data_IF_471286823326
#
_entry.id   IF_471286823326
#
_cell.length_a   1.000
_cell.length_b   1.000
_cell.length_c   1.000
_cell.angle_alpha   90.00
_cell.angle_beta   90.00
_cell.angle_gamma   90.00
#
_symmetry.space_group_name_H-M   'P 1'
#
loop_
_entity.id
_entity.type
_entity.pdbx_description
1 polymer ?
#
# COMPACT_ATOMS: atom_id res chain seq x y z
N UNK A 1 44.15 -35.74 11.23
CA UNK A 1 43.53 -34.80 12.26
C UNK A 1 42.15 -34.97 11.24
N UNK A 2 41.25 -35.60 10.88
CA UNK A 2 39.61 -35.25 11.22
C UNK A 2 39.35 -33.97 11.39
N UNK A 3 38.16 -33.44 10.24
CA UNK A 3 37.08 -34.98 10.09
C UNK A 3 36.00 -34.01 8.71
N UNK A 4 36.43 -34.53 7.62
CA UNK A 4 35.27 -34.38 6.24
C UNK A 4 34.02 -35.33 7.16
N UNK A 5 32.93 -34.12 6.95
CA UNK A 5 31.21 -34.92 7.00
C UNK A 5 30.83 -34.61 6.17
N UNK A 6 30.32 -35.81 5.07
CA UNK A 6 29.55 -35.22 4.18
C UNK A 6 28.43 -36.41 4.16
N UNK A 7 26.88 -36.47 4.55
CA UNK A 7 25.92 -36.96 4.76
C UNK A 7 24.93 -37.04 3.21
N UNK A 8 24.84 -38.57 3.40
CA UNK A 8 23.77 -39.40 2.29
C UNK A 8 22.60 -39.18 2.27
N UNK A 9 22.26 -38.76 0.83
CA UNK A 9 20.56 -38.89 0.70
C UNK A 9 20.40 -40.32 0.19
N UNK A 10 19.13 -40.36 1.24
CA UNK A 10 18.65 -41.87 1.10
C UNK A 10 17.42 -41.49 0.54
N UNK A 11 17.27 -42.59 -0.68
CA UNK A 11 15.65 -42.68 -1.40
C UNK A 11 15.16 -43.71 -1.19
N UNK A 12 13.94 -43.59 -0.49
CA UNK A 12 13.23 -44.62 -1.16
C UNK A 12 12.15 -44.40 -1.47
N UNK A 13 12.16 -45.69 -2.83
CA UNK A 13 10.74 -46.12 -3.58
C UNK A 13 10.25 -47.31 -3.29
N UNK A 14 8.97 -47.05 -2.66
CA UNK A 14 8.51 -48.87 -2.98
C UNK A 14 7.67 -48.86 -4.06
N UNK A 15 7.22 -49.62 -5.05
CA UNK A 15 6.47 -49.91 -5.32
C UNK A 15 5.88 -51.40 -5.83
N UNK A 16 4.83 -51.57 -6.08
CA UNK A 16 3.94 -52.78 -6.62
C UNK A 16 2.86 -52.55 -5.59
N UNK A 17 1.48 -53.74 -6.24
CA UNK A 17 0.69 -53.84 -7.80
C UNK A 17 -0.57 -54.40 -7.60
N UNK A 18 -1.51 -54.27 -8.56
CA UNK A 18 -2.49 -54.58 -8.93
C UNK A 18 -3.90 -55.46 -7.97
N UNK A 19 -4.89 -55.25 -8.42
CA UNK A 19 -6.16 -55.27 -9.58
C UNK A 19 -7.36 -55.68 -9.25
N UNK A 20 -8.40 -54.79 -9.33
CA UNK A 20 -9.78 -55.55 -9.83
C UNK A 20 -11.18 -56.36 -8.83
N UNK A 21 -12.03 -55.36 -8.91
CA UNK A 21 -13.54 -56.10 -9.40
C UNK A 21 -14.08 -55.81 -8.07
N UNK A 22 -15.59 -55.54 -8.73
CA UNK A 22 -16.70 -55.45 -7.12
C UNK A 22 -17.86 -54.41 -7.43
N UNK A 23 -18.43 -53.90 -8.26
CA UNK A 23 -20.08 -53.64 -8.23
C UNK A 23 -20.60 -53.84 -7.19
N UNK A 24 -21.25 -53.34 -6.52
CA UNK A 24 -22.67 -53.31 -5.88
C UNK A 24 -23.60 -51.79 -5.29
N UNK A 25 -24.46 -51.93 -5.59
CA UNK A 25 -25.47 -50.53 -5.24
C UNK A 25 -26.83 -50.84 -4.62
N UNK A 26 -27.13 -50.14 -4.12
CA UNK A 26 -27.38 -48.67 -2.73
C UNK A 26 -28.02 -48.80 -1.08
N UNK A 27 -27.66 -48.41 -0.55
CA UNK A 27 -28.26 -48.44 0.36
C UNK A 27 -28.27 -47.06 1.15
N UNK A 28 -29.52 -46.00 1.67
CA UNK A 28 -29.48 -44.86 2.08
C UNK A 28 -28.87 -44.71 3.52
N UNK A 29 -27.79 -43.94 4.14
CA UNK A 29 -27.89 -43.64 5.59
C UNK A 29 -27.61 -41.57 5.06
N UNK A 30 -28.93 -40.87 5.09
CA UNK A 30 -28.56 -39.62 5.64
C UNK A 30 -27.21 -39.28 6.58
N UNK A 31 -26.52 -38.75 5.74
CA UNK A 31 -25.37 -38.04 6.19
C UNK A 31 -25.86 -37.20 6.55
N UNK A 32 -26.52 -36.35 7.84
CA UNK A 32 -26.55 -35.85 8.44
C UNK A 32 -25.21 -35.09 8.36
N UNK A 33 -25.23 -33.69 7.16
CA UNK A 33 -23.79 -33.02 7.33
C UNK A 33 -23.95 -32.19 8.78
N UNK A 34 -23.28 -32.68 9.14
CA UNK A 34 -22.52 -31.92 10.62
C UNK A 34 -21.93 -30.44 10.04
N UNK A 35 -22.34 -29.36 9.94
CA UNK A 35 -22.17 -28.04 9.33
C UNK A 35 -20.86 -27.98 10.47
N UNK A 36 -19.43 -27.79 9.72
CA UNK A 36 -18.34 -27.83 10.83
C UNK A 36 -18.34 -26.28 11.37
N UNK A 37 -19.55 -25.84 11.63
CA UNK A 37 -19.20 -24.62 11.89
C UNK A 37 -17.97 -24.29 13.18
N UNK A 38 -16.68 -24.09 12.93
CA UNK A 38 -15.53 -23.91 13.77
C UNK A 38 -14.72 -23.09 12.91
N UNK A 39 -14.48 -21.42 13.55
CA UNK A 39 -14.30 -21.25 15.38
C UNK A 39 -13.56 -20.22 15.18
N UNK A 40 -14.00 -19.45 14.04
CA UNK A 40 -13.53 -17.31 14.27
C UNK A 40 -14.32 -16.77 14.21
N UNK A 41 -14.54 -16.28 15.73
CA UNK A 41 -15.39 -15.38 15.56
C UNK A 41 -14.82 -13.80 15.97
N UNK A 42 -15.44 -12.78 15.60
CA UNK A 42 -15.09 -11.34 16.30
C UNK A 42 -15.60 -10.88 17.69
N UNK A 43 -14.02 -11.12 18.99
CA UNK A 43 -14.23 -11.08 19.96
C UNK A 43 -14.57 -9.66 20.31
N UNK A 44 -13.96 -8.35 20.30
CA UNK A 44 -13.31 -7.48 19.82
C UNK A 44 -13.71 -6.80 19.18
N UNK A 45 -14.65 -5.42 18.58
CA UNK A 45 -14.37 -4.46 17.54
C UNK A 45 -14.23 -3.24 18.08
N UNK A 46 -13.11 -2.57 17.79
CA UNK A 46 -13.35 -1.23 17.80
C UNK A 46 -13.05 -0.01 16.71
N UNK A 47 -13.88 1.01 16.96
CA UNK A 47 -13.20 2.42 15.72
C UNK A 47 -12.67 2.95 16.40
N UNK A 48 -11.01 3.11 15.99
CA UNK A 48 -10.07 3.97 16.53
C UNK A 48 -10.44 5.31 16.59
N UNK A 49 -10.84 5.05 14.65
CA UNK A 49 -10.50 7.05 14.25
C UNK A 49 -11.60 6.60 12.69
N UNK A 50 -11.63 7.66 12.23
CA UNK A 50 -12.27 7.61 10.80
C UNK A 50 -12.55 6.33 9.81
N UNK A 51 -10.80 6.09 9.62
CA UNK A 51 -10.24 5.22 8.80
C UNK A 51 -10.05 3.68 9.19
N UNK A 52 -9.80 4.02 10.56
CA UNK A 52 -9.09 2.63 11.16
C UNK A 52 -10.28 1.77 12.27
N UNK A 53 -10.02 0.41 11.42
CA UNK A 53 -11.02 -0.34 12.77
C UNK A 53 -9.77 -1.03 13.29
N UNK A 54 -9.72 -1.56 14.59
CA UNK A 54 -8.97 -2.71 15.40
C UNK A 54 -10.03 -3.90 15.96
N UNK A 55 -10.05 -4.86 15.12
CA UNK A 55 -10.73 -5.71 15.19
C UNK A 55 -9.90 -7.46 15.70
N UNK A 56 -10.45 -7.98 16.83
CA UNK A 56 -10.12 -9.14 17.50
C UNK A 56 -10.83 -10.16 17.15
N UNK A 57 -9.73 -11.39 16.91
CA UNK A 57 -10.37 -12.43 16.67
C UNK A 57 -10.29 -13.63 18.11
N UNK A 58 -11.22 -15.02 17.92
CA UNK A 58 -11.17 -15.72 18.74
C UNK A 58 -9.78 -16.52 18.54
N UNK A 59 -9.11 -16.47 17.11
CA UNK A 59 -8.29 -17.03 17.12
C UNK A 59 -7.08 -16.05 16.05
N UNK A 60 -6.11 -16.20 15.06
CA UNK A 60 -5.33 -15.71 14.57
C UNK A 60 -6.08 -16.29 13.11
N UNK A 61 -6.48 -15.24 11.92
CA UNK A 61 -6.82 -15.16 10.94
C UNK A 61 -5.82 -15.88 10.18
N UNK A 62 -6.57 -17.30 8.64
CA UNK A 62 -5.19 -17.60 7.89
C UNK A 62 -4.87 -16.54 7.34
N UNK A 63 -3.73 -16.74 6.29
CA UNK A 63 -3.46 -15.89 5.90
C UNK A 63 -3.79 -15.59 3.99
N UNK A 64 -4.40 -16.25 3.78
CA UNK A 64 -5.35 -16.38 2.40
C UNK A 64 -6.51 -15.56 3.04
N UNK A 65 -6.94 -15.60 4.20
CA UNK A 65 -8.11 -14.91 4.87
C UNK A 65 -7.83 -13.17 4.15
N UNK A 66 -6.67 -13.13 4.38
CA UNK A 66 -6.03 -11.26 4.68
C UNK A 66 -5.61 -10.81 3.33
N UNK A 67 -5.67 -11.39 2.29
CA UNK A 67 -5.16 -11.63 0.72
C UNK A 67 -6.42 -10.26 0.29
N UNK A 68 -6.28 -9.06 -0.56
CA UNK A 68 -7.04 -8.39 -0.52
C UNK A 68 -8.16 -8.65 -1.14
N UNK A 69 -8.31 -9.07 -2.43
CA UNK A 69 -9.79 -9.63 -3.00
C UNK A 69 -10.30 -10.86 -2.00
N UNK A 70 -9.59 -11.79 -1.12
CA UNK A 70 -10.53 -12.55 -0.31
C UNK A 70 -10.86 -11.24 0.91
N UNK A 71 -10.21 -10.77 1.57
CA UNK A 71 -10.58 -9.66 2.68
C UNK A 71 -11.60 -8.94 2.14
N UNK A 72 -11.80 -8.64 1.29
CA UNK A 72 -13.02 -7.71 0.40
C UNK A 72 -13.75 -8.85 0.72
N UNK A 73 -14.03 -9.80 0.14
CA UNK A 73 -15.08 -10.61 0.13
C UNK A 73 -15.71 -11.30 1.64
N UNK A 74 -14.43 -11.18 2.39
CA UNK A 74 -15.09 -11.56 4.40
C UNK A 74 -14.95 -10.62 4.97
N UNK A 75 -14.57 -9.34 4.90
CA UNK A 75 -14.74 -8.28 5.26
C UNK A 75 -16.28 -7.23 4.69
N UNK A 76 -17.35 -7.80 5.69
CA UNK A 76 -18.40 -7.24 4.69
C UNK A 76 -18.80 -6.16 5.76
N UNK A 77 -19.33 -5.07 5.65
CA UNK A 77 -19.79 -3.86 5.93
C UNK A 77 -21.15 -3.44 5.41
N UNK A 78 -21.99 -3.18 6.31
CA UNK A 78 -23.39 -2.27 5.88
C UNK A 78 -22.90 -0.61 5.19
N UNK A 79 -24.31 0.18 4.95
CA UNK A 79 -23.93 1.66 4.73
C UNK A 79 -22.93 2.23 4.08
N UNK A 80 -22.44 1.47 3.41
CA UNK A 80 -21.39 1.79 2.45
C UNK A 80 -20.01 1.85 2.08
N UNK A 81 -19.58 1.43 4.04
CA UNK A 81 -18.48 0.99 4.29
C UNK A 81 -17.86 -0.02 3.66
N UNK A 82 -16.78 0.13 3.27
CA UNK A 82 -15.69 -1.01 2.57
C UNK A 82 -14.33 -1.00 3.19
N UNK A 83 -13.58 -2.05 3.08
CA UNK A 83 -11.94 -1.87 3.29
C UNK A 83 -11.35 -1.23 2.14
N UNK A 84 -10.20 -0.76 2.42
CA UNK A 84 -8.99 0.42 1.55
C UNK A 84 -8.26 -0.87 1.26
N UNK A 85 -7.55 -1.22 1.84
CA UNK A 85 -6.42 -2.45 2.08
C UNK A 85 -6.42 -3.60 2.77
N UNK A 86 -5.49 -4.54 3.37
CA UNK A 86 -5.42 -5.74 3.74
C UNK A 86 -5.07 -5.22 4.65
N UNK A 87 -6.01 -6.24 6.04
CA UNK A 87 -6.18 -6.15 7.25
C UNK A 87 -4.74 -6.96 7.51
N UNK A 88 -4.33 -6.13 8.55
CA UNK A 88 -2.56 -6.03 9.25
C UNK A 88 -2.64 -6.74 10.52
N UNK A 89 -2.25 -8.16 10.85
CA UNK A 89 -1.65 -8.22 12.25
C UNK A 89 -0.88 -6.96 12.90
N UNK A 90 -1.52 -6.98 13.90
CA UNK A 90 -1.00 -6.10 15.07
C UNK A 90 0.25 -6.60 15.80
N UNK A 91 1.22 -6.08 16.19
CA UNK A 91 2.39 -6.30 16.56
C UNK A 91 2.03 -6.31 18.07
N UNK A 92 2.50 -7.65 19.42
CA UNK A 92 2.46 -7.65 20.21
C UNK A 92 1.04 -8.18 20.29
N UNK A 93 0.38 -8.57 19.51
CA UNK A 93 -1.08 -9.34 19.41
C UNK A 93 -0.86 -10.33 18.40
N UNK A 94 -1.88 -11.58 18.84
CA UNK A 94 -1.92 -12.99 18.76
C UNK A 94 -3.02 -12.90 17.51
N UNK A 95 -4.25 -12.22 17.58
CA UNK A 95 -5.29 -12.04 16.48
C UNK A 95 -6.01 -10.76 16.18
N UNK A 96 -5.51 -9.83 16.60
CA UNK A 96 -5.74 -8.23 16.96
C UNK A 96 -5.09 -7.64 15.67
N UNK A 97 -6.22 -7.18 14.39
CA UNK A 97 -5.53 -6.63 13.30
C UNK A 97 -6.28 -5.30 13.40
N UNK A 98 -5.31 -4.66 12.21
CA UNK A 98 -5.22 -3.08 12.16
C UNK A 98 -6.14 -3.06 10.35
N UNK A 99 -7.36 -2.67 10.62
CA UNK A 99 -8.31 -2.94 9.01
C UNK A 99 -8.66 -1.60 9.04
N UNK A 100 -8.17 -0.81 7.77
CA UNK A 100 -8.01 0.10 6.76
C UNK A 100 -9.36 -0.14 6.15
N UNK A 101 -10.52 0.97 6.76
CA UNK A 101 -11.93 1.33 5.82
C UNK A 101 -12.11 2.71 5.50
N UNK A 102 -12.88 2.95 4.31
CA UNK A 102 -13.37 4.22 3.87
C UNK A 102 -13.99 4.79 4.87
N UNK A 103 -14.11 6.29 5.15
CA UNK A 103 -14.19 7.51 6.09
C UNK A 103 -15.77 6.79 6.59
N UNK A 104 -15.83 6.36 7.92
CA UNK A 104 -16.55 6.25 8.93
C UNK A 104 -17.63 7.60 9.14
N UNK A 105 -18.85 7.31 8.59
CA UNK A 105 -19.96 8.85 9.17
C UNK A 105 -19.98 8.82 10.61
N UNK A 106 -19.58 9.69 11.23
CA UNK A 106 -19.61 9.97 12.87
C UNK A 106 -21.04 9.55 13.46
N UNK A 107 -21.09 8.51 14.46
CA UNK A 107 -21.63 8.40 15.14
C UNK A 107 -23.24 7.39 14.32
N UNK A 108 -22.23 6.85 13.08
CA UNK A 108 -23.62 5.91 12.58
C UNK A 108 -23.38 4.20 12.73
N UNK A 109 -24.34 4.43 13.36
CA UNK A 109 -24.27 2.29 13.41
C UNK A 109 -24.14 1.63 12.19
N UNK A 110 -22.61 0.97 12.42
CA UNK A 110 -22.28 -0.03 11.09
C UNK A 110 -22.32 -1.52 11.85
N UNK A 111 -22.48 -2.52 10.98
CA UNK A 111 -22.20 -3.67 10.88
C UNK A 111 -21.09 -4.47 10.66
N UNK A 112 -20.36 -5.12 11.22
CA UNK A 112 -19.04 -6.08 10.30
C UNK A 112 -19.67 -7.62 10.10
N UNK A 113 -19.64 -7.83 9.02
CA UNK A 113 -20.03 -9.62 9.15
C UNK A 113 -18.44 -10.12 8.50
N UNK A 114 -18.00 -10.81 9.42
CA UNK A 114 -17.28 -11.76 9.00
C UNK A 114 -17.32 -13.08 8.32
N UNK A 115 -17.31 -13.49 7.25
CA UNK A 115 -17.76 -14.19 6.06
C UNK A 115 -19.13 -14.93 6.69
N UNK A 116 -19.32 -16.26 6.91
CA UNK A 116 -20.90 -16.46 7.32
C UNK A 116 -21.32 -16.45 9.40
N UNK A 117 -20.47 -16.00 9.54
CA UNK A 117 -20.38 -15.26 11.06
C UNK A 117 -21.17 -14.41 11.35
N UNK A 118 -22.32 -14.45 12.60
CA UNK A 118 -23.12 -13.19 13.09
C UNK A 118 -22.42 -11.77 12.63
N UNK A 119 -23.38 -10.73 12.31
CA UNK A 119 -22.41 -9.83 12.08
C UNK A 119 -22.78 -8.91 13.72
N UNK A 120 -21.20 -8.16 13.86
CA UNK A 120 -21.14 -7.72 15.25
C UNK A 120 -20.71 -5.93 14.84
N UNK A 121 -21.86 -5.27 15.64
CA UNK A 121 -22.57 -3.82 15.76
C UNK A 121 -21.02 -2.99 15.82
N UNK A 122 -20.27 -1.85 15.77
CA UNK A 122 -20.05 -1.11 16.16
C UNK A 122 -20.41 0.92 15.80
N UNK A 123 -20.08 1.25 16.37
CA UNK A 123 -20.37 3.09 16.18
C UNK A 123 -19.17 3.96 15.21
N UNK A 124 -19.48 4.31 14.43
CA UNK A 124 -18.57 4.95 13.64
C UNK A 124 -17.99 6.18 14.28
N UNK A 125 -16.91 6.24 13.96
CA UNK A 125 -15.85 7.47 15.08
C UNK A 125 -15.54 8.54 14.52
N UNK A 126 -15.86 9.73 14.86
CA UNK A 126 -14.98 11.24 13.99
C UNK A 126 -14.26 11.64 15.02
N UNK A 127 -13.22 11.28 15.35
CA UNK A 127 -12.47 11.67 16.40
C UNK A 127 -10.82 11.36 15.04
N UNK A 128 -10.64 12.81 14.10
CA UNK A 128 -9.61 12.83 13.29
C UNK A 128 -8.33 12.28 13.80
N UNK A 129 -7.61 11.77 12.77
CA UNK A 129 -6.48 12.13 13.54
C UNK A 129 -5.68 13.26 13.35
N UNK A 130 -4.93 13.72 14.06
CA UNK A 130 -4.18 14.68 14.72
C UNK A 130 -2.68 14.83 13.67
N UNK A 131 -2.79 15.33 12.75
CA UNK A 131 -1.79 15.58 11.74
C UNK A 131 -0.83 17.33 12.22
N UNK A 132 0.50 17.35 11.76
CA UNK A 132 1.22 18.44 11.90
C UNK A 132 1.11 19.38 11.55
N UNK A 133 1.53 19.27 9.95
CA UNK A 133 1.55 20.18 8.63
C UNK A 133 1.82 19.53 6.67
N UNK A 134 0.92 20.50 6.73
CA UNK A 134 1.03 20.58 5.18
C UNK A 134 2.35 21.48 4.24
N UNK A 135 3.01 20.62 3.30
CA UNK A 135 3.64 21.07 2.16
C UNK A 135 4.01 20.61 1.19
N UNK A 136 4.02 21.95 0.06
CA UNK A 136 4.88 21.12 -1.34
C UNK A 136 6.38 20.31 -1.24
N UNK A 137 6.09 19.17 -1.94
CA UNK A 137 6.90 18.28 -2.27
C UNK A 137 8.35 18.58 -3.66
N UNK A 138 6.72 18.42 -4.69
CA UNK A 138 7.16 18.82 -5.88
C UNK A 138 6.28 19.71 -7.02
N UNK A 139 6.55 19.36 -8.32
CA UNK A 139 5.88 21.04 -8.80
C UNK A 139 3.85 20.28 -8.65
N UNK A 140 3.69 18.49 -8.70
CA UNK A 140 2.38 18.22 -8.57
C UNK A 140 2.05 17.34 -7.09
N UNK A 141 3.02 17.32 -6.45
CA UNK A 141 2.67 16.79 -5.27
C UNK A 141 2.71 17.00 -3.58
N UNK A 142 2.38 17.32 -2.76
CA UNK A 142 2.78 17.52 -1.12
C UNK A 142 2.38 16.73 -0.32
N UNK A 143 2.69 16.52 0.51
CA UNK A 143 3.00 15.94 2.07
C UNK A 143 2.11 16.56 3.15
N UNK A 144 1.28 15.58 4.15
CA UNK A 144 0.86 15.91 5.42
C UNK A 144 1.89 15.36 6.08
N UNK A 145 1.99 15.76 7.62
CA UNK A 145 3.07 14.80 8.18
C UNK A 145 2.37 14.68 9.80
N UNK A 146 2.83 13.39 10.09
CA UNK A 146 2.55 12.91 11.54
C UNK A 146 3.52 12.57 12.22
N UNK A 147 3.64 12.30 13.10
CA UNK A 147 4.96 11.87 14.23
C UNK A 147 4.77 11.21 15.38
N UNK A 148 5.16 10.26 15.34
CA UNK A 148 4.99 9.55 16.86
C UNK A 148 5.14 9.91 18.17
N UNK A 149 5.97 11.51 18.25
CA UNK A 149 5.68 11.90 19.50
C UNK A 149 4.69 12.77 19.66
N UNK A 150 3.87 12.94 18.76
CA UNK A 150 2.47 13.32 19.26
C UNK A 150 1.69 12.37 19.16
N UNK A 151 1.80 11.09 19.56
CA UNK A 151 1.47 10.15 19.81
C UNK A 151 0.45 9.14 18.51
N UNK A 152 0.93 9.72 17.56
CA UNK A 152 0.83 9.03 16.12
C UNK A 152 1.49 8.05 15.21
N UNK A 153 1.12 6.88 15.25
CA UNK A 153 1.79 6.03 14.05
C UNK A 153 1.40 5.50 13.46
N UNK A 154 2.27 5.37 12.01
CA UNK A 154 1.93 4.56 11.17
C UNK A 154 1.56 2.99 11.25
N UNK A 155 0.98 2.53 10.79
CA UNK A 155 0.22 0.79 10.82
C UNK A 155 1.37 0.43 10.65
N UNK A 156 2.32 0.26 9.49
CA UNK A 156 3.59 -0.23 9.22
C UNK A 156 4.57 -0.21 10.27
N UNK A 157 4.41 0.79 11.38
CA UNK A 157 5.56 0.54 12.86
C UNK A 157 5.23 -0.43 13.37
N UNK A 158 3.73 -0.90 13.55
CA UNK A 158 3.11 -2.13 14.69
C UNK A 158 2.51 -3.13 13.91
N UNK A 159 2.96 -3.92 12.44
CA UNK A 159 2.00 -4.65 11.80
C UNK A 159 3.61 -5.63 11.78
N UNK A 160 3.24 -7.08 11.64
CA UNK A 160 3.86 -7.98 11.86
C UNK A 160 4.56 -7.90 10.51
N UNK A 161 3.88 -8.03 9.67
CA UNK A 161 4.44 -8.38 8.01
C UNK A 161 5.41 -7.34 7.89
N UNK A 162 5.17 -5.70 8.48
CA UNK A 162 6.36 -4.64 8.64
C UNK A 162 7.29 -4.70 9.29
N UNK A 163 7.42 -5.55 10.48
CA UNK A 163 8.58 -5.42 11.44
C UNK A 163 10.52 -5.22 11.06
N UNK A 164 10.66 -6.44 10.39
CA UNK A 164 11.86 -6.46 9.58
C UNK A 164 12.17 -5.41 8.79
N UNK A 165 11.16 -4.84 7.62
CA UNK A 165 11.10 -3.30 6.99
C UNK A 165 11.45 -2.03 7.54
N UNK A 166 10.93 -1.92 8.62
CA UNK A 166 10.99 -0.91 9.46
C UNK A 166 12.25 -0.82 10.80
N UNK A 167 12.46 -2.25 11.10
CA UNK A 167 13.77 -2.03 11.70
C UNK A 167 14.01 -1.17 13.68
N UNK A 168 14.92 -0.09 13.28
CA UNK A 168 14.63 0.34 14.72
C UNK A 168 13.19 0.77 15.04
N UNK A 169 12.49 1.32 14.05
CA UNK A 169 11.18 2.20 14.50
C UNK A 169 9.94 1.28 14.74
N UNK A 170 10.05 -0.20 14.38
CA UNK A 170 9.44 -1.20 15.05
C UNK A 170 8.90 -1.38 16.26
N UNK A 171 7.36 -1.30 16.39
CA UNK A 171 7.57 -1.45 17.85
C UNK A 171 5.75 -2.18 18.50
N UNK A 172 5.66 -3.15 19.62
CA UNK A 172 4.53 -3.75 20.03
C UNK A 172 3.64 -2.37 20.76
N UNK A 173 2.24 -2.43 20.11
CA UNK A 173 1.40 -1.70 21.34
C UNK A 173 0.82 -2.88 22.08
N UNK A 174 0.35 -2.36 23.45
CA UNK A 174 -0.41 -3.57 23.77
C UNK A 174 -2.17 -3.28 23.22
N UNK A 175 -2.73 -3.93 24.05
CA UNK A 175 -4.26 -4.02 23.61
C UNK A 175 -4.94 -2.40 23.64
N UNK A 176 -4.61 -1.90 24.23
CA UNK A 176 -4.90 -0.26 24.57
C UNK A 176 -4.32 0.88 23.67
N UNK A 177 -3.76 0.18 22.98
CA UNK A 177 -2.89 1.21 22.03
C UNK A 177 -1.93 1.74 22.78
N UNK A 178 -1.23 1.35 23.77
CA UNK A 178 0.20 2.14 24.45
C UNK A 178 1.59 1.37 24.19
N UNK A 179 2.18 2.10 24.35
CA UNK A 179 3.79 1.94 24.05
C UNK A 179 4.80 3.01 25.30
N UNK A 180 5.19 2.96 26.02
CA UNK A 180 6.21 3.34 27.31
C UNK A 180 5.18 4.35 27.69
N UNK A 181 4.05 4.05 28.12
CA UNK A 181 2.76 5.26 28.69
C UNK A 181 2.50 5.97 27.95
N UNK A 182 2.51 5.84 27.02
CA UNK A 182 1.80 6.90 25.64
C UNK A 182 0.63 6.09 24.46
N UNK A 183 -0.06 6.94 24.52
CA UNK A 183 -1.58 6.30 23.73
C UNK A 183 -0.72 6.66 22.41
N UNK A 184 -1.38 5.28 21.89
CA UNK A 184 -1.05 6.05 19.85
C UNK A 184 -2.26 5.95 19.31
N UNK A 185 -2.59 6.95 18.32
CA UNK A 185 -3.98 7.45 17.18
C UNK A 185 -2.88 6.25 15.97
N UNK A 186 -3.50 5.46 15.50
CA UNK A 186 -3.02 4.77 14.10
C UNK A 186 -3.55 5.03 12.83
N UNK A 187 -2.57 5.46 12.13
CA UNK A 187 -2.75 5.89 10.69
C UNK A 187 -2.75 4.41 9.88
N UNK A 188 -4.23 3.92 9.57
CA UNK A 188 -4.48 2.45 8.97
C UNK A 188 -3.29 2.91 7.51
N UNK A 189 -3.49 1.77 6.44
CA UNK A 189 -3.17 2.26 5.49
C UNK A 189 -4.12 2.98 4.39
N UNK A 190 -3.29 4.04 4.20
CA UNK A 190 -3.78 5.20 3.15
C UNK A 190 -4.50 5.04 1.34
N UNK A 191 -3.93 3.93 1.76
CA UNK A 191 -4.50 3.55 -0.13
C UNK A 191 -5.69 3.56 -0.67
N UNK A 192 -5.91 4.54 -1.78
CA UNK A 192 -7.11 5.35 -2.35
C UNK A 192 -7.97 6.20 -1.37
N UNK A 193 -6.71 6.72 -0.60
CA UNK A 193 -7.49 7.78 0.33
C UNK A 193 -7.12 9.08 -0.21
N UNK A 194 -8.06 10.26 -0.25
CA UNK A 194 -7.60 11.44 -1.32
C UNK A 194 -7.36 12.52 0.03
N UNK A 195 -7.19 13.53 -0.33
CA UNK A 195 -7.01 15.14 0.13
C UNK A 195 -7.75 16.20 -0.55
N UNK A 196 -8.32 17.22 -0.14
CA UNK A 196 -8.27 18.26 -0.85
C UNK A 196 -7.69 19.08 -0.82
N UNK A 197 -6.71 19.79 -1.61
CA UNK A 197 -6.32 20.85 -1.82
C UNK A 197 -7.05 22.03 -2.53
N UNK A 198 -7.19 23.63 -1.62
CA UNK A 198 -7.85 24.56 -2.12
C UNK A 198 -7.20 26.02 -2.42
N UNK A 199 -7.08 26.07 -3.71
CA UNK A 199 -5.79 27.32 -3.81
C UNK A 199 -6.90 28.74 -3.43
N UNK A 200 -6.03 29.58 -2.50
CA UNK A 200 -6.49 30.81 -2.29
C UNK A 200 -8.11 31.78 -2.83
N UNK A 201 -7.72 31.40 -4.46
CA UNK A 201 -8.82 31.93 -5.14
C UNK A 201 -8.88 31.21 -6.35
N UNK A 202 -9.69 29.56 -6.22
CA UNK A 202 -9.57 28.72 -7.02
C UNK A 202 -10.44 27.53 -6.35
N UNK A 203 -11.32 26.72 -7.20
CA UNK A 203 -11.55 25.28 -7.04
C UNK A 203 -10.84 24.15 -6.33
N UNK A 204 -11.31 23.63 -5.01
CA UNK A 204 -10.81 22.73 -4.65
C UNK A 204 -10.42 21.45 -5.52
N UNK A 205 -9.42 20.70 -5.23
CA UNK A 205 -8.51 19.81 -6.00
C UNK A 205 -8.33 18.48 -5.20
N UNK A 206 -8.94 17.49 -5.95
CA UNK A 206 -9.00 16.43 -5.09
C UNK A 206 -7.33 15.53 -5.15
N UNK A 207 -6.78 15.51 -4.53
CA UNK A 207 -5.26 14.46 -4.49
C UNK A 207 -5.17 13.09 -4.41
N UNK A 208 -4.59 12.62 -4.63
CA UNK A 208 -4.91 10.72 -4.82
C UNK A 208 -3.39 10.39 -4.07
N UNK A 209 -3.45 9.71 -2.55
CA UNK A 209 -2.41 8.91 -2.33
C UNK A 209 -1.20 8.78 -2.93
N UNK A 210 0.12 8.90 -2.68
CA UNK A 210 1.12 8.46 -3.62
C UNK A 210 1.37 6.87 -3.06
N UNK A 211 1.28 6.01 -3.54
CA UNK A 211 1.33 4.73 -2.36
C UNK A 211 3.24 4.62 -2.07
N UNK A 212 3.27 4.08 -0.87
CA UNK A 212 4.31 3.38 0.20
C UNK A 212 4.99 4.84 0.30
N UNK A 213 4.28 6.12 0.71
CA UNK A 213 5.18 7.60 0.87
C UNK A 213 4.91 7.52 2.37
N UNK A 214 3.93 6.60 2.66
CA UNK A 214 3.20 7.23 4.36
C UNK A 214 4.18 7.18 5.74
N UNK A 215 5.11 5.85 5.73
CA UNK A 215 6.38 5.88 6.52
C UNK A 215 7.67 5.49 5.68
N UNK A 216 7.96 6.33 5.01
CA UNK A 216 8.99 6.23 4.10
C UNK A 216 10.52 7.30 4.78
N UNK A 217 11.52 6.78 4.21
CA UNK A 217 12.74 7.23 4.98
C UNK A 217 12.94 8.13 6.32
N UNK A 218 12.26 7.13 7.52
CA UNK A 218 12.50 7.57 8.85
C UNK A 218 11.44 8.89 9.04
N UNK A 219 10.21 8.99 7.95
CA UNK A 219 9.44 9.53 8.26
C UNK A 219 7.89 9.12 8.17
N UNK A 220 7.10 10.21 8.68
CA UNK A 220 5.77 9.60 8.67
C UNK A 220 4.89 10.86 7.89
N UNK A 221 5.06 10.88 6.67
CA UNK A 221 4.99 12.12 5.81
C UNK A 221 3.58 11.77 4.35
N UNK A 222 2.93 11.03 4.35
CA UNK A 222 2.27 10.56 3.32
C UNK A 222 2.27 11.57 2.13
N UNK A 223 2.91 11.56 0.87
CA UNK A 223 2.66 12.19 0.06
C UNK A 223 0.46 11.85 -0.80
N UNK A 224 0.75 13.14 -1.74
CA UNK A 224 -0.62 13.54 -2.03
C UNK A 224 -0.52 13.81 -3.62
N UNK A 225 -0.95 13.58 -4.91
CA UNK A 225 -0.29 13.65 -5.68
C UNK A 225 -1.82 14.54 -6.68
N UNK A 226 -1.40 15.72 -7.38
CA UNK A 226 -3.17 16.10 -8.13
C UNK A 226 -3.03 15.38 -9.06
N UNK A 227 -4.45 15.38 -9.90
CA UNK A 227 -4.30 14.97 -11.22
C UNK A 227 -3.43 14.94 -12.01
N UNK A 228 -3.37 14.04 -13.40
CA UNK A 228 -2.52 13.93 -14.43
C UNK A 228 -2.48 15.50 -14.67
N UNK A 229 -1.38 16.07 -15.39
CA UNK A 229 -1.29 17.48 -15.72
C UNK A 229 -1.61 18.71 -14.92
N UNK A 230 -2.30 18.48 -13.76
CA UNK A 230 -2.09 19.79 -13.10
C UNK A 230 -0.62 19.65 -11.67
N UNK A 231 -0.47 21.26 -11.60
CA UNK A 231 0.70 21.40 -11.16
C UNK A 231 0.39 22.71 -9.98
N UNK A 232 0.83 22.55 -8.99
CA UNK A 232 1.07 23.61 -8.53
C UNK A 232 1.81 24.96 -8.70
N UNK A 233 1.10 26.14 -8.61
CA UNK A 233 1.10 27.11 -9.20
C UNK A 233 1.99 27.97 -8.14
N UNK A 234 3.60 28.56 -8.69
CA UNK A 234 4.44 29.07 -7.77
C UNK A 234 3.51 30.70 -7.39
N UNK A 235 3.84 31.18 -6.18
CA UNK A 235 3.12 32.42 -5.32
C UNK A 235 1.81 31.84 -4.84
N UNK A 236 0.95 30.92 -5.38
CA UNK A 236 -0.41 30.74 -4.92
C UNK A 236 -0.56 29.98 -3.50
N UNK A 237 -0.88 30.50 -2.66
CA UNK A 237 -1.17 29.91 -1.07
C UNK A 237 -2.25 28.75 -1.50
N UNK A 238 -2.01 27.41 -0.87
CA UNK A 238 -3.05 26.10 -0.99
C UNK A 238 -3.24 26.32 0.58
N UNK A 239 -4.63 25.46 0.83
CA UNK A 239 -4.91 25.04 2.01
C UNK A 239 -5.02 23.64 1.52
N UNK A 240 -4.91 22.62 2.54
CA UNK A 240 -4.78 21.22 3.00
C UNK A 240 -6.34 20.98 3.72
N UNK A 241 -7.40 20.15 3.28
CA UNK A 241 -8.98 19.63 4.08
C UNK A 241 -8.94 18.25 3.73
N UNK A 242 -9.45 17.85 5.04
CA UNK A 242 -9.43 15.92 4.69
C UNK A 242 -10.70 16.11 6.03
N UNK A 243 -11.85 14.71 5.66
CA UNK A 243 -12.69 14.22 6.15
C UNK A 243 -12.11 13.11 7.23
N UNK A 244 -10.54 12.84 7.19
CA UNK A 244 -10.11 11.95 8.16
C UNK A 244 -9.25 12.53 9.57
N UNK A 245 -8.33 13.70 8.54
CA UNK A 245 -7.48 13.72 9.50
C UNK A 245 -7.74 15.84 9.90
N UNK A 246 -7.34 15.88 11.18
CA UNK A 246 -6.75 17.54 11.52
C UNK A 246 -5.61 18.25 10.80
N UNK A 247 -5.44 18.86 10.49
CA UNK A 247 -4.19 19.79 10.20
C UNK A 247 -3.92 20.47 10.63
N UNK A 248 -3.08 20.73 12.00
CA UNK A 248 -2.50 21.83 12.11
C UNK A 248 -1.67 23.12 11.68
N UNK A 249 -1.51 22.91 10.71
CA UNK A 249 -0.90 23.70 9.89
C UNK A 249 -1.25 23.46 8.70
N UNK A 250 -2.06 23.54 7.92
CA UNK A 250 -3.09 22.92 6.84
C UNK A 250 -2.42 23.80 5.41
N UNK A 251 -1.59 24.81 5.83
CA UNK A 251 -1.67 25.80 4.76
C UNK A 251 -0.17 25.84 4.09
N UNK A 252 0.11 26.20 2.76
CA UNK A 252 2.01 26.26 2.35
C UNK A 252 1.31 27.36 1.19
N UNK A 253 2.51 27.83 0.83
CA UNK A 253 2.71 28.81 -0.40
C UNK A 253 3.59 28.00 -1.35
N UNK A 254 2.99 27.43 -2.61
CA UNK A 254 3.88 26.71 -3.42
C UNK A 254 5.17 27.85 -4.17
N UNK A 255 6.33 27.24 -3.83
CA UNK A 255 7.36 27.74 -4.10
C UNK A 255 7.66 27.17 -5.62
N UNK A 256 8.33 27.69 -6.68
CA UNK A 256 9.02 27.35 -7.60
C UNK A 256 9.84 26.15 -7.56
N UNK A 257 9.04 25.20 -7.81
CA UNK A 257 10.07 23.79 -7.92
C UNK A 257 10.79 22.79 -9.53
N UNK A 258 11.70 22.36 -9.24
CA UNK A 258 12.63 21.51 -10.38
C UNK A 258 11.91 20.40 -10.82
N UNK A 259 11.16 20.33 -11.85
CA UNK A 259 11.12 18.32 -11.60
C UNK A 259 12.26 17.49 -11.47
N UNK A 260 12.21 16.81 -11.62
CA UNK A 260 13.39 15.33 -11.20
C UNK A 260 14.25 15.54 -12.51
N UNK A 261 15.10 14.91 -12.41
CA UNK A 261 16.26 15.12 -13.83
C UNK A 261 16.57 13.55 -13.63
N UNK A 262 15.87 12.85 -14.99
CA UNK A 262 16.41 11.54 -15.33
C UNK A 262 18.12 11.60 -16.09
N UNK A 263 18.76 10.88 -15.46
CA UNK A 263 20.00 11.08 -15.88
C UNK A 263 20.54 9.67 -17.22
N UNK A 264 20.00 8.55 -16.87
CA UNK A 264 19.94 7.56 -17.89
C UNK A 264 18.53 6.67 -17.37
N UNK A 265 18.54 6.35 -19.03
CA UNK A 265 17.71 4.70 -18.94
C UNK A 265 18.27 3.46 -19.71
N UNK A 266 18.44 2.66 -18.83
CA UNK A 266 19.40 1.47 -19.34
C UNK A 266 18.41 0.20 -19.73
N UNK A 267 17.84 -0.56 -20.70
CA UNK A 267 17.15 -1.92 -20.74
C UNK A 267 18.21 -3.08 -19.42
N UNK A 268 17.29 -3.35 -18.86
CA UNK A 268 17.77 -4.75 -18.15
C UNK A 268 17.97 -6.49 -19.14
N UNK A 269 16.58 -5.83 -19.31
CA UNK A 269 16.39 -7.09 -20.82
C UNK A 269 15.17 -6.29 -21.31
N UNK A 270 14.30 -7.48 -22.24
CA UNK A 270 13.77 -7.06 -23.23
C UNK A 270 12.36 -6.65 -22.71
N UNK A 271 12.10 -6.24 -21.11
CA UNK A 271 10.57 -6.14 -20.95
C UNK A 271 10.94 -5.04 -19.56
N UNK A 272 12.16 -4.48 -19.02
CA UNK A 272 12.81 -3.65 -18.15
C UNK A 272 13.63 -2.74 -18.47
N UNK A 273 13.40 -1.40 -17.35
CA UNK A 273 14.25 -0.49 -17.69
C UNK A 273 14.48 -0.33 -16.21
N UNK A 274 16.01 0.08 -16.17
CA UNK A 274 16.40 1.13 -15.19
C UNK A 274 16.29 2.02 -15.39
N UNK A 275 16.07 3.05 -14.96
CA UNK A 275 15.90 4.67 -14.86
C UNK A 275 16.63 5.59 -13.68
N UNK A 276 17.25 5.82 -14.14
CA UNK A 276 18.46 6.54 -13.20
C UNK A 276 18.36 8.10 -12.64
N UNK A 277 17.70 8.87 -11.36
CA UNK A 277 18.03 10.78 -11.65
C UNK A 277 19.17 10.43 -10.97
N UNK A 278 19.24 11.98 -11.80
CA UNK A 278 20.77 12.92 -11.29
C UNK A 278 21.05 12.79 -9.66
N UNK A 279 20.08 13.07 -8.72
CA UNK A 279 19.78 12.74 -7.52
C UNK A 279 19.04 11.66 -6.90
N UNK A 280 18.85 10.74 -5.40
CA UNK A 280 18.06 10.06 -5.01
C UNK A 280 16.56 11.02 -4.65
N UNK A 281 15.72 10.58 -5.42
CA UNK A 281 14.04 11.65 -4.91
C UNK A 281 13.70 11.21 -3.61
N UNK A 282 14.85 10.60 -2.92
CA UNK A 282 13.96 10.13 -1.40
C UNK A 282 12.98 9.44 -1.45
N UNK A 283 11.62 9.50 -0.60
CA UNK A 283 10.67 8.61 -0.82
C UNK A 283 9.79 8.21 -1.89
N UNK A 284 8.83 7.07 -2.45
CA UNK A 284 8.28 6.52 -3.40
C UNK A 284 7.96 8.22 -4.35
N UNK A 285 8.55 8.38 -4.57
CA UNK A 285 8.15 9.66 -5.54
C UNK A 285 7.88 9.10 -7.11
N UNK A 286 8.61 8.04 -7.46
CA UNK A 286 8.19 7.24 -8.73
C UNK A 286 7.02 6.47 -8.62
N UNK A 287 6.07 6.31 -7.60
CA UNK A 287 5.32 5.59 -7.60
C UNK A 287 4.28 6.15 -8.20
N UNK A 288 3.35 4.95 -9.62
CA UNK A 288 2.78 5.63 -10.29
C UNK A 288 2.98 6.80 -11.71
N UNK A 289 4.13 6.63 -11.76
CA UNK A 289 5.12 7.62 -12.99
C UNK A 289 5.40 6.18 -13.82
N UNK A 290 5.17 7.14 -15.39
CA UNK A 290 5.69 6.41 -16.20
C UNK A 290 6.41 6.92 -17.36
N UNK A 291 7.18 6.12 -18.28
CA UNK A 291 7.95 6.46 -19.44
C UNK A 291 7.14 5.82 -20.93
N UNK A 292 7.36 7.14 -21.61
CA UNK A 292 7.31 6.91 -23.14
C UNK A 292 8.15 5.92 -24.12
N UNK A 293 8.21 5.24 -24.43
CA UNK A 293 9.36 4.82 -25.47
C UNK A 293 8.42 4.61 -26.77
N UNK A 294 9.79 5.63 -28.03
CA UNK A 294 9.08 5.49 -28.70
C UNK A 294 10.09 5.33 -29.99
N UNK A 295 9.74 3.93 -30.98
CA UNK A 295 11.00 3.06 -31.67
C UNK A 295 10.82 4.37 -32.95
N UNK A 296 11.66 4.21 -33.81
CA UNK A 296 11.95 4.93 -35.25
C UNK A 296 11.07 4.62 -36.01
N UNK A 297 9.99 3.24 -36.19
CA UNK A 297 8.41 2.92 -37.44
C UNK A 297 7.65 3.54 -36.44
N UNK A 298 7.38 4.64 -35.51
CA UNK A 298 6.90 5.08 -34.55
C UNK A 298 6.01 4.40 -33.48
N UNK A 299 6.43 3.23 -33.43
CA UNK A 299 5.49 2.16 -32.37
C UNK A 299 6.48 3.00 -30.89
N UNK A 300 5.11 2.57 -30.01
CA UNK A 300 4.94 3.14 -28.95
C UNK A 300 4.54 2.25 -27.25
N UNK A 301 5.38 1.95 -26.92
CA UNK A 301 5.86 1.21 -25.55
C UNK A 301 5.49 2.18 -24.19
N UNK A 302 4.58 1.85 -23.11
CA UNK A 302 4.31 2.16 -21.97
C UNK A 302 5.44 1.53 -20.54
N UNK A 303 6.54 2.12 -20.10
CA UNK A 303 6.91 1.78 -19.07
C UNK A 303 6.15 2.12 -17.72
N UNK A 304 5.66 1.39 -16.93
CA UNK A 304 5.97 1.60 -15.76
C UNK A 304 6.42 1.60 -14.31
N UNK A 305 7.14 2.57 -13.27
CA UNK A 305 7.63 2.16 -12.21
C UNK A 305 7.33 1.05 -11.39
N UNK A 306 8.05 -0.01 -10.69
CA UNK A 306 7.41 -0.89 -10.16
C UNK A 306 8.06 -0.23 -8.87
N UNK A 307 6.42 -0.56 -8.46
CA UNK A 307 6.42 -0.09 -7.02
C UNK A 307 7.87 -0.72 -6.19
N UNK A 308 7.95 0.09 -5.18
CA UNK A 308 9.21 -0.63 -3.74
C UNK A 308 10.67 -1.06 -4.29
N UNK A 309 11.05 -0.72 -5.78
CA UNK A 309 12.01 -1.16 -6.70
C UNK A 309 13.34 0.34 -6.52
N UNK A 310 12.33 1.19 -5.96
CA UNK A 310 13.80 2.42 -5.43
C UNK A 310 15.14 1.92 -5.13
N UNK A 311 15.96 2.07 -5.56
CA UNK A 311 17.72 2.31 -4.60
C UNK A 311 18.36 3.46 -5.19
N UNK A 312 18.09 3.89 -4.01
CA UNK A 312 18.65 5.47 -3.81
C UNK A 312 18.10 6.33 -5.17
N UNK A 313 18.48 6.48 -6.23
CA UNK A 313 18.21 7.51 -7.84
C UNK A 313 17.33 6.80 -8.41
N UNK A 314 17.71 5.33 -8.35
CA UNK A 314 17.54 4.55 -9.73
C UNK A 314 16.47 3.65 -9.00
N UNK A 315 15.49 3.37 -9.92
CA UNK A 315 13.93 2.87 -10.03
C UNK A 315 13.76 2.24 -10.84
N UNK A 316 13.07 0.34 -11.14
CA UNK A 316 12.70 0.25 -11.72
C UNK A 316 11.56 0.32 -12.59
N UNK A 317 11.76 0.04 -14.20
CA UNK A 317 10.15 0.14 -14.86
C UNK A 317 9.98 -1.14 -15.68
N UNK A 318 8.91 -1.55 -15.48
CA UNK A 318 8.26 -2.58 -16.46
C UNK A 318 7.79 -2.00 -17.70
N UNK A 319 7.53 -2.75 -18.86
CA UNK A 319 6.64 -2.62 -19.86
C UNK A 319 5.43 -2.98 -19.70
N UNK A 320 4.10 -2.31 -20.20
CA UNK A 320 3.45 -2.61 -19.97
C UNK A 320 2.12 -3.50 -20.45
N UNK A 321 1.81 -4.67 -20.42
CA UNK A 321 0.60 -4.61 -21.68
C UNK A 321 1.52 -6.05 -22.33
N UNK A 322 2.76 -6.39 -21.81
CA UNK A 322 3.05 -7.45 -22.41
C UNK A 322 4.38 -7.16 -23.41
N UNK A 323 4.22 -5.24 -23.18
CA UNK A 323 5.64 -4.93 -24.36
C UNK A 323 6.93 -5.76 -24.28
N UNK A 324 7.51 -5.50 -25.35
CA UNK A 324 9.09 -5.49 -25.64
C UNK A 324 9.59 -5.24 -26.50
N UNK A 325 11.01 -4.48 -25.59
CA UNK A 325 12.02 -4.10 -26.72
C UNK A 325 12.77 -4.83 -27.82
N UNK A 326 12.93 -4.42 -28.97
CA UNK A 326 13.56 -5.30 -30.15
C UNK A 326 15.08 -5.57 -30.02
N UNK A 327 15.91 -6.31 -30.13
CA UNK A 327 17.22 -6.63 -30.15
C UNK A 327 17.45 -5.25 -31.18
N UNK A 328 18.54 -4.74 -30.89
CA UNK A 328 19.59 -3.50 -31.98
C UNK A 328 18.49 -2.27 -31.81
N UNK A 329 16.88 -2.02 -31.61
CA UNK A 329 16.52 -1.17 -31.94
C UNK A 329 16.33 0.31 -30.68
N UNK A 330 16.85 1.10 -31.07
CA UNK A 330 17.14 2.28 -30.19
C UNK A 330 15.62 3.03 -30.25
N UNK A 331 14.73 3.15 -28.96
CA UNK A 331 13.70 3.90 -28.37
C UNK A 331 14.24 5.04 -27.51
N UNK A 332 13.30 6.16 -28.41
CA UNK A 332 13.52 7.75 -27.76
C UNK A 332 12.57 7.60 -26.38
N UNK A 333 13.11 7.62 -25.29
CA UNK A 333 12.87 7.85 -24.08
C UNK A 333 11.50 8.93 -23.84
N UNK A 334 10.83 9.41 -23.04
CA UNK A 334 10.20 10.56 -22.78
C UNK A 334 9.28 10.22 -21.01
N UNK A 335 9.43 11.27 -20.44
CA UNK A 335 8.01 11.03 -19.13
C UNK A 335 7.21 11.13 -19.76
N UNK A 336 6.27 10.44 -19.11
CA UNK A 336 4.81 10.44 -19.10
C UNK A 336 4.38 11.98 -18.07
N UNK A 337 3.83 12.84 -18.74
CA UNK A 337 4.05 14.01 -17.78
C UNK A 337 5.38 14.88 -17.61
N UNK A 338 5.15 16.19 -16.84
CA UNK A 338 6.40 16.80 -16.14
C UNK A 338 7.47 16.50 -15.50
N UNK A 339 7.09 15.00 -14.83
CA UNK A 339 7.30 14.74 -13.26
C UNK A 339 9.24 14.39 -13.64
N UNK A 340 9.58 14.75 -14.83
CA UNK A 340 10.99 14.28 -14.93
C UNK A 340 11.17 15.27 -16.56
N UNK A 341 12.33 15.80 -16.26
CA UNK A 341 13.33 16.53 -17.59
C UNK A 341 14.18 15.13 -17.78
N UNK A 342 14.74 15.08 -18.89
CA UNK A 342 15.41 14.35 -19.54
C UNK A 342 17.28 15.14 -19.88
N UNK A 343 17.96 14.44 -19.37
CA UNK A 343 19.70 14.76 -19.53
C UNK A 343 19.90 15.15 -21.01
N UNK A 344 19.86 16.42 -21.63
CA UNK A 344 20.37 16.57 -22.93
C UNK A 344 18.90 16.72 -23.77
N UNK A 345 18.90 16.67 -25.36
CA UNK A 345 17.80 17.17 -26.07
C UNK A 345 17.27 15.97 -25.96
N UNK A 346 17.30 14.49 -25.78
CA UNK A 346 17.55 13.09 -26.41
C UNK A 346 17.76 12.39 -25.62
N UNK A 347 16.86 11.05 -24.79
CA UNK A 347 17.22 10.27 -24.24
C UNK A 347 16.97 8.80 -25.06
N UNK A 348 17.72 8.00 -25.37
CA UNK A 348 17.32 6.69 -26.39
C UNK A 348 18.04 5.67 -25.42
N UNK A 349 16.81 4.58 -25.03
CA UNK A 349 17.50 3.17 -24.63
C UNK A 349 17.30 2.07 -25.94
N UNK A 350 18.22 0.76 -25.49
CA UNK A 350 18.62 -0.03 -26.49
C UNK A 350 18.51 -1.08 -25.81
N UNK A 351 18.11 -2.35 -26.37
CA UNK A 351 18.51 -3.63 -25.88
C UNK A 351 19.71 -4.00 -25.96
#
# INVERSE_FOLDING_TARGET
MKNVRVYKLMVIGVLCFMMLTGNLAPAGVQASSESTGSGLSVTKLEALNPITLQVTFSAPLPAEDVQLDRAKANFVFDQGLAIRNIPQLKTGATATYIVPTTVQTPGAAYTLKYKEQPPVSFTGNGNKLPLRSARQVSYDTFEVESSLEDGVTDYANIVQADIERQGALAFALDEQNQYQGKTYQIISSLRDSTLTLTPEKGQPIQATYVPYTQATDGRQAPKYRLPEGQELKPGVNYTVSSDWATIQSPAFTAAKTKPLHIKSVKAVNDSTLEVTLDKDPKDELFASRSLQLTAPDGAVLTAQYKVLSRKGPVGTFELQKGGKLLPGVSYTVKPVGKWAKVKGNKLTVKL
#
